data_IF_158288630824
#
_entry.id   IF_158288630824
#
_cell.length_a   1.000
_cell.length_b   1.000
_cell.length_c   1.000
_cell.angle_alpha   90.00
_cell.angle_beta   90.00
_cell.angle_gamma   90.00
#
_symmetry.space_group_name_H-M   'P 1'
#
loop_
_entity.id
_entity.type
_entity.pdbx_description
1 polymer ?
#
# COMPACT_ATOMS: atom_id res chain seq x y z
N UNK A 1 31.19 -34.08 31.53
CA UNK A 1 31.28 -34.90 30.42
C UNK A 1 30.45 -34.21 29.03
N UNK A 2 30.48 -33.07 28.87
CA UNK A 2 30.28 -32.94 27.34
C UNK A 2 30.48 -31.69 26.92
N UNK A 3 31.62 -31.06 27.85
CA UNK A 3 32.40 -29.54 27.44
C UNK A 3 33.52 -30.09 26.99
N UNK A 4 34.23 -30.99 26.76
CA UNK A 4 35.09 -31.70 26.17
C UNK A 4 35.74 -31.76 25.03
N UNK A 5 34.61 -32.06 24.12
CA UNK A 5 34.28 -32.27 22.59
C UNK A 5 34.04 -31.01 21.65
N UNK A 6 33.82 -29.70 22.06
CA UNK A 6 33.97 -28.59 21.24
C UNK A 6 34.98 -27.73 21.20
N UNK A 7 36.74 -28.39 21.62
CA UNK A 7 37.48 -27.86 22.17
C UNK A 7 39.05 -27.57 21.03
N UNK A 8 38.78 -28.22 20.17
CA UNK A 8 39.78 -28.28 19.25
C UNK A 8 39.48 -27.85 17.63
N UNK A 9 38.43 -27.32 17.47
CA UNK A 9 38.61 -26.72 16.15
C UNK A 9 38.43 -25.33 15.70
N UNK A 10 38.80 -24.38 16.86
CA UNK A 10 38.99 -23.11 16.93
C UNK A 10 40.33 -22.78 17.11
N UNK A 11 41.09 -23.13 16.17
CA UNK A 11 42.78 -22.75 15.80
C UNK A 11 42.91 -22.54 14.18
N UNK A 12 41.82 -22.40 13.03
CA UNK A 12 42.25 -22.03 11.97
C UNK A 12 41.24 -21.62 11.32
N UNK A 13 41.89 -20.25 11.18
CA UNK A 13 41.09 -18.91 10.12
C UNK A 13 40.51 -17.64 11.14
N UNK A 14 41.65 -16.62 10.72
CA UNK A 14 41.69 -16.20 11.11
C UNK A 14 39.72 -14.64 10.97
N UNK A 15 40.17 -13.14 10.71
CA UNK A 15 39.48 -12.54 11.28
C UNK A 15 38.28 -11.46 10.71
N UNK A 16 37.35 -12.74 10.04
CA UNK A 16 36.03 -12.43 8.81
C UNK A 16 35.05 -12.80 9.75
N UNK A 17 34.84 -12.49 10.85
CA UNK A 17 33.40 -12.76 11.51
C UNK A 17 32.74 -11.82 12.51
N UNK A 18 32.95 -10.67 12.03
CA UNK A 18 32.61 -9.66 13.17
C UNK A 18 32.03 -8.03 12.32
N UNK A 19 30.96 -8.30 11.41
CA UNK A 19 30.64 -7.33 10.31
C UNK A 19 28.59 -7.48 9.74
N UNK A 20 28.57 -8.45 10.85
CA UNK A 20 26.86 -9.09 10.28
C UNK A 20 25.80 -8.76 11.65
N UNK A 21 26.15 -8.41 12.34
CA UNK A 21 24.85 -8.29 13.10
C UNK A 21 24.59 -6.87 13.80
N UNK A 22 25.02 -5.61 13.46
CA UNK A 22 25.07 -4.24 13.78
C UNK A 22 24.32 -3.64 13.05
N UNK A 23 23.46 -4.28 11.74
CA UNK A 23 22.22 -3.96 11.18
C UNK A 23 20.94 -3.83 11.71
N UNK A 24 20.88 -4.90 12.54
CA UNK A 24 19.81 -5.90 12.79
C UNK A 24 19.08 -4.93 14.08
N UNK A 25 19.82 -4.08 14.54
CA UNK A 25 19.24 -3.76 16.01
C UNK A 25 18.85 -2.39 15.96
N UNK A 26 18.94 -1.77 15.04
CA UNK A 26 18.43 -0.13 15.09
C UNK A 26 16.81 -0.23 14.22
N UNK A 27 16.28 -1.31 13.93
CA UNK A 27 15.12 -1.47 12.85
C UNK A 27 14.27 -1.16 14.43
N UNK A 28 14.63 -1.93 15.87
CA UNK A 28 13.93 -2.71 16.54
C UNK A 28 13.27 -1.87 17.72
N UNK A 29 13.02 -0.19 17.45
CA UNK A 29 12.52 0.67 18.19
C UNK A 29 11.38 1.12 17.58
N UNK A 30 11.41 1.34 16.23
CA UNK A 30 10.18 1.92 15.66
C UNK A 30 8.43 1.20 16.33
N UNK A 31 9.07 -0.47 16.18
CA UNK A 31 8.03 -1.01 16.03
C UNK A 31 7.72 -1.85 17.61
N UNK A 32 6.82 -0.79 18.37
CA UNK A 32 6.50 -2.14 19.57
C UNK A 32 4.75 -2.16 19.70
N UNK A 33 4.33 -1.31 18.75
CA UNK A 33 2.60 -1.36 19.03
C UNK A 33 2.19 -1.94 17.98
N UNK A 34 3.11 -1.66 16.59
CA UNK A 34 2.51 -1.87 15.40
C UNK A 34 3.28 -3.29 15.09
N UNK A 35 4.29 -3.90 16.02
CA UNK A 35 5.04 -5.24 15.75
C UNK A 35 4.21 -6.45 15.70
N UNK A 36 3.07 -6.45 16.59
CA UNK A 36 2.67 -7.36 16.53
C UNK A 36 1.75 -8.05 14.93
N UNK A 37 0.81 -6.62 14.38
CA UNK A 37 0.12 -6.59 13.25
C UNK A 37 1.08 -7.26 12.13
N UNK A 38 2.07 -6.47 11.66
CA UNK A 38 2.52 -6.07 11.42
C UNK A 38 3.68 -8.03 10.75
N UNK A 39 4.09 -8.43 11.81
CA UNK A 39 4.62 -9.77 12.13
C UNK A 39 3.51 -10.77 11.89
N UNK A 40 2.79 -10.77 12.15
CA UNK A 40 1.16 -11.53 11.82
C UNK A 40 1.50 -11.29 10.33
N UNK A 41 1.37 -10.57 9.36
CA UNK A 41 0.57 -10.32 8.17
C UNK A 41 2.52 -10.59 7.37
N UNK A 42 3.20 -10.89 7.77
CA UNK A 42 4.44 -10.99 7.53
C UNK A 42 4.94 -12.34 7.66
N UNK A 43 4.31 -12.72 8.66
CA UNK A 43 4.26 -14.44 8.92
C UNK A 43 3.02 -15.16 8.01
N UNK A 44 1.52 -14.83 8.00
CA UNK A 44 0.48 -14.73 7.36
C UNK A 44 1.14 -15.21 5.96
N UNK A 45 1.67 -14.11 4.90
CA UNK A 45 2.26 -14.17 4.05
C UNK A 45 3.22 -15.26 3.49
N UNK A 46 4.49 -15.68 4.32
CA UNK A 46 4.82 -16.42 4.83
C UNK A 46 4.13 -18.10 4.58
N UNK A 47 3.12 -18.09 5.52
CA UNK A 47 2.78 -19.60 5.18
C UNK A 47 1.31 -19.49 4.02
N UNK A 48 1.23 -18.91 3.65
CA UNK A 48 0.33 -18.69 2.65
C UNK A 48 1.48 -18.74 1.09
N UNK A 49 2.33 -18.15 0.99
CA UNK A 49 3.70 -18.55 -0.07
C UNK A 49 3.98 -20.00 0.01
N UNK A 50 4.41 -20.28 0.90
CA UNK A 50 5.27 -21.88 0.71
C UNK A 50 4.26 -22.79 0.75
N UNK A 51 3.12 -23.52 0.38
CA UNK A 51 2.58 -24.32 0.35
C UNK A 51 1.72 -23.91 -1.84
N UNK A 52 1.47 -22.79 -1.80
CA UNK A 52 1.21 -22.34 -2.95
C UNK A 52 2.15 -22.92 -3.90
N UNK A 53 3.48 -22.39 -3.20
CA UNK A 53 5.52 -22.73 -3.95
C UNK A 53 5.26 -24.29 -4.02
N UNK A 54 4.98 -24.71 -3.22
CA UNK A 54 5.47 -26.34 -3.00
C UNK A 54 4.03 -26.51 -3.83
N UNK A 55 2.87 -26.40 -4.01
CA UNK A 55 1.95 -27.11 -5.23
C UNK A 55 2.60 -26.73 -6.49
N UNK A 56 3.35 -25.37 -6.66
CA UNK A 56 3.98 -25.22 -8.20
C UNK A 56 5.38 -26.01 -8.32
N UNK A 57 5.63 -26.32 -7.35
CA UNK A 57 7.09 -27.09 -7.50
C UNK A 57 6.86 -28.19 -7.85
N UNK A 58 5.62 -29.13 -7.22
CA UNK A 58 4.64 -30.66 -7.73
C UNK A 58 4.41 -30.60 -9.26
N UNK A 59 3.63 -29.20 -9.82
CA UNK A 59 2.98 -29.40 -10.79
C UNK A 59 4.22 -29.34 -11.93
N UNK A 60 5.32 -28.35 -11.81
CA UNK A 60 6.41 -28.15 -12.48
C UNK A 60 7.22 -29.22 -12.89
N UNK A 61 7.55 -30.10 -11.40
CA UNK A 61 8.20 -31.61 -11.71
C UNK A 61 7.16 -32.42 -12.52
N UNK A 62 5.80 -32.60 -12.14
CA UNK A 62 4.63 -33.61 -12.79
C UNK A 62 4.64 -33.59 -14.34
N UNK A 63 4.77 -32.35 -14.89
CA UNK A 63 4.60 -31.52 -16.18
C UNK A 63 5.63 -30.97 -16.49
N UNK A 64 6.94 -31.43 -17.28
CA UNK A 64 8.07 -30.82 -17.69
C UNK A 64 7.75 -29.55 -18.44
N UNK A 65 6.48 -29.57 -19.79
CA UNK A 65 6.13 -28.84 -19.98
C UNK A 65 6.00 -27.31 -19.44
N UNK A 66 4.93 -27.68 -18.22
CA UNK A 66 5.13 -26.57 -17.21
C UNK A 66 6.16 -26.06 -16.61
N UNK A 67 6.88 -26.96 -16.45
CA UNK A 67 7.91 -26.55 -15.66
C UNK A 67 8.89 -25.62 -16.95
N UNK A 68 9.41 -25.64 -18.03
CA UNK A 68 10.13 -25.31 -18.96
C UNK A 68 9.50 -24.07 -19.50
N UNK A 69 8.10 -24.08 -19.85
CA UNK A 69 7.75 -22.87 -20.31
C UNK A 69 6.94 -21.90 -19.58
N UNK A 70 6.69 -22.20 -18.01
CA UNK A 70 6.30 -21.20 -17.69
C UNK A 70 7.16 -20.98 -16.07
N UNK A 71 7.78 -21.70 -15.76
CA UNK A 71 8.71 -21.74 -14.76
C UNK A 71 9.87 -21.23 -14.72
N UNK A 72 10.78 -22.21 -15.65
CA UNK A 72 12.29 -21.33 -16.24
C UNK A 72 12.39 -20.27 -16.74
N UNK A 73 11.66 -19.73 -18.16
CA UNK A 73 11.84 -18.39 -18.25
C UNK A 73 12.34 -17.38 -17.05
N UNK A 74 11.15 -16.81 -16.15
CA UNK A 74 11.24 -16.02 -14.99
C UNK A 74 12.90 -16.48 -14.08
N UNK A 75 13.06 -17.77 -13.95
CA UNK A 75 13.91 -18.12 -12.92
C UNK A 75 15.36 -17.96 -14.11
N UNK A 76 15.10 -18.41 -15.45
CA UNK A 76 16.46 -17.90 -15.97
C UNK A 76 16.96 -16.09 -16.07
N UNK A 77 15.98 -15.54 -16.16
CA UNK A 77 15.94 -14.12 -16.76
C UNK A 77 16.33 -13.42 -15.33
N UNK A 78 15.81 -14.14 -13.79
CA UNK A 78 16.44 -13.47 -12.46
C UNK A 78 17.89 -14.13 -12.62
N UNK A 79 18.34 -15.00 -12.78
CA UNK A 79 19.85 -15.41 -12.66
C UNK A 79 20.83 -14.53 -13.73
N UNK A 80 20.13 -14.32 -14.86
CA UNK A 80 21.10 -13.45 -15.80
C UNK A 80 21.01 -11.90 -15.48
N UNK A 81 20.00 -11.60 -15.01
CA UNK A 81 19.80 -9.88 -14.20
C UNK A 81 20.85 -9.76 -13.26
N UNK A 82 20.48 -10.88 -12.01
CA UNK A 82 21.64 -11.00 -10.95
C UNK A 82 22.85 -11.28 -10.88
N UNK A 83 22.99 -11.56 -12.04
CA UNK A 83 24.88 -12.37 -12.49
C UNK A 83 25.12 -10.79 -13.16
N UNK A 84 24.61 -10.22 -13.96
CA UNK A 84 25.26 -9.04 -14.80
C UNK A 84 24.97 -8.21 -14.01
N UNK A 85 23.70 -7.99 -13.09
CA UNK A 85 23.51 -6.91 -11.79
C UNK A 85 25.28 -6.98 -11.39
N UNK A 86 25.27 -7.73 -10.73
CA UNK A 86 26.36 -8.04 -10.11
C UNK A 86 28.08 -8.27 -10.54
N UNK A 87 28.01 -8.18 -11.81
CA UNK A 87 29.60 -7.75 -12.64
C UNK A 87 29.44 -6.37 -12.77
N UNK A 88 28.25 -5.72 -12.84
CA UNK A 88 28.60 -4.46 -12.93
C UNK A 88 28.32 -3.45 -11.92
N UNK A 89 28.46 -4.20 -10.98
CA UNK A 89 28.44 -3.40 -9.21
C UNK A 89 29.89 -3.44 -9.10
N UNK A 90 30.25 -4.71 -9.36
CA UNK A 90 31.64 -5.16 -9.02
C UNK A 90 32.53 -4.24 -9.78
N UNK A 91 32.71 -3.37 -11.05
CA UNK A 91 33.40 -2.59 -12.47
C UNK A 91 34.17 -4.22 -13.25
N UNK A 92 33.54 -5.26 -12.92
CA UNK A 92 33.95 -6.66 -14.02
C UNK A 92 33.91 -6.57 -14.92
N UNK A 93 32.74 -5.16 -15.55
CA UNK A 93 31.94 -5.40 -17.13
C UNK A 93 31.07 -6.02 -16.94
N UNK A 94 31.17 -6.75 -18.36
CA UNK A 94 29.98 -7.36 -18.70
C UNK A 94 30.49 -9.18 -18.37
N UNK A 95 28.98 -10.03 -17.89
CA UNK A 95 29.37 -11.34 -18.04
C UNK A 95 29.30 -11.80 -18.92
N UNK A 96 30.51 -12.66 -19.32
CA UNK A 96 31.01 -13.08 -20.85
C UNK A 96 29.90 -14.44 -21.10
N UNK A 97 29.80 -15.29 -20.05
CA UNK A 97 28.81 -16.16 -20.17
C UNK A 97 27.87 -16.75 -18.87
N UNK A 98 27.03 -16.33 -18.41
CA UNK A 98 25.95 -16.75 -17.72
C UNK A 98 25.42 -18.10 -17.47
N UNK A 99 26.08 -19.44 -17.24
CA UNK A 99 25.75 -20.59 -17.40
C UNK A 99 24.20 -21.01 -16.96
N UNK A 100 23.18 -21.55 -17.65
CA UNK A 100 21.66 -21.61 -17.34
C UNK A 100 21.56 -22.83 -16.12
N UNK A 101 20.87 -21.80 -15.33
CA UNK A 101 20.56 -22.77 -14.28
C UNK A 101 19.99 -24.69 -14.85
N UNK A 102 20.18 -25.83 -13.89
CA UNK A 102 19.94 -27.46 -14.12
C UNK A 102 18.07 -26.90 -14.37
N UNK A 103 17.60 -27.88 -15.15
CA UNK A 103 15.98 -27.73 -15.25
C UNK A 103 15.44 -27.71 -14.05
N UNK A 104 16.03 -28.71 -12.71
CA UNK A 104 15.03 -28.74 -11.67
C UNK A 104 15.39 -27.67 -10.71
N UNK A 105 16.49 -26.67 -11.11
CA UNK A 105 16.42 -26.01 -9.90
C UNK A 105 15.85 -24.33 -11.03
N UNK A 106 15.60 -24.31 -12.24
CA UNK A 106 15.34 -23.55 -12.90
C UNK A 106 13.55 -23.71 -12.37
N UNK A 107 13.09 -24.37 -12.34
CA UNK A 107 12.00 -25.03 -12.28
C UNK A 107 11.02 -24.77 -10.44
N UNK A 108 12.47 -24.93 -9.57
CA UNK A 108 12.24 -24.46 -8.10
C UNK A 108 12.26 -23.21 -7.81
N UNK A 109 13.02 -22.42 -8.44
CA UNK A 109 13.28 -20.81 -8.43
C UNK A 109 12.03 -20.55 -9.13
N UNK A 110 11.69 -20.80 -10.10
CA UNK A 110 10.39 -20.24 -11.36
C UNK A 110 9.15 -20.36 -10.03
N UNK A 111 9.10 -21.39 -9.35
CA UNK A 111 7.99 -21.77 -8.75
C UNK A 111 7.68 -21.23 -7.39
N UNK A 112 8.84 -20.91 -7.18
CA UNK A 112 8.61 -19.72 -5.88
C UNK A 112 8.60 -18.39 -6.04
N UNK A 113 8.64 -18.09 -7.25
CA UNK A 113 8.99 -16.64 -7.97
C UNK A 113 6.95 -16.28 -8.42
N UNK A 114 6.38 -17.46 -8.69
CA UNK A 114 5.09 -17.07 -9.34
C UNK A 114 4.21 -17.24 -8.14
N UNK A 115 4.60 -18.31 -6.96
CA UNK A 115 4.02 -18.11 -5.96
C UNK A 115 3.88 -16.71 -5.23
N UNK A 116 5.02 -16.19 -5.10
CA UNK A 116 5.14 -14.58 -4.54
C UNK A 116 4.53 -13.90 -4.83
N UNK A 117 4.99 -13.83 -6.41
CA UNK A 117 4.15 -12.65 -7.25
C UNK A 117 2.67 -12.77 -7.61
N UNK A 118 2.18 -13.60 -7.32
CA UNK A 118 0.51 -14.36 -7.11
C UNK A 118 0.05 -13.69 -5.86
N UNK A 119 0.68 -13.80 -4.86
CA UNK A 119 -0.22 -13.34 -3.82
C UNK A 119 0.29 -11.73 -3.79
N UNK A 120 1.31 -11.49 -4.23
CA UNK A 120 1.64 -9.74 -4.34
C UNK A 120 0.66 -9.39 -5.05
N UNK A 121 0.03 -9.54 -6.29
CA UNK A 121 -0.95 -9.57 -7.41
C UNK A 121 -2.14 -9.41 -6.54
N UNK A 122 -2.62 -10.54 -6.09
CA UNK A 122 -3.57 -10.37 -5.32
C UNK A 122 -4.16 -9.36 -3.80
N UNK A 123 -2.60 -9.09 -3.66
CA UNK A 123 -2.99 -7.94 -2.45
C UNK A 123 -2.85 -6.40 -2.87
N UNK A 124 -1.81 -6.72 -4.14
CA UNK A 124 -2.27 -5.03 -4.71
C UNK A 124 -3.26 -4.52 -5.47
N UNK A 125 -4.05 -5.86 -6.05
CA UNK A 125 -5.23 -5.48 -6.36
C UNK A 125 -6.61 -5.56 -5.68
N UNK A 126 -6.44 -6.59 -4.24
CA UNK A 126 -7.04 -5.86 -3.68
C UNK A 126 -7.11 -4.29 -2.76
N UNK A 127 -5.94 -3.71 -2.79
CA UNK A 127 -5.46 -2.39 -2.11
C UNK A 127 -6.22 -1.25 -3.44
N UNK A 128 -6.15 -1.79 -4.68
CA UNK A 128 -6.14 -0.45 -5.95
C UNK A 128 -7.88 -0.85 -6.21
N UNK A 129 -8.76 -2.13 -5.22
CA UNK A 129 -9.72 -1.69 -5.21
C UNK A 129 -10.62 -1.22 -4.35
N UNK A 130 -10.12 -1.34 -3.07
CA UNK A 130 -10.41 -0.52 -1.88
C UNK A 130 -10.47 0.89 -2.15
N UNK A 131 -8.85 1.59 -2.96
CA UNK A 131 -8.87 2.62 -3.19
C UNK A 131 -9.72 3.45 -4.21
N UNK A 132 -9.83 2.57 -5.36
CA UNK A 132 -11.08 2.94 -6.02
C UNK A 132 -12.59 2.90 -5.57
N UNK A 133 -12.68 1.99 -4.56
CA UNK A 133 -14.01 2.09 -4.14
C UNK A 133 -14.27 3.13 -2.90
N UNK A 134 -12.65 3.73 -2.17
CA UNK A 134 -13.40 4.52 -1.27
C UNK A 134 -13.14 6.29 -2.14
N UNK A 135 -12.27 6.33 -2.85
CA UNK A 135 -12.55 7.70 -3.96
C UNK A 135 -14.06 7.45 -4.53
N UNK A 136 -14.46 6.57 -5.22
CA UNK A 136 -16.30 6.67 -5.18
C UNK A 136 -17.00 7.13 -4.05
N UNK A 137 -16.34 6.91 -2.87
CA UNK A 137 -17.76 6.98 -1.41
C UNK A 137 -16.99 8.61 -0.76
N UNK A 138 -15.88 9.16 -1.37
CA UNK A 138 -15.19 10.14 -0.53
C UNK A 138 -15.76 11.39 -2.03
N UNK A 139 -15.68 11.32 -3.09
CA UNK A 139 -16.66 12.08 -3.91
C UNK A 139 -17.97 12.21 -3.93
N UNK A 140 -18.54 11.30 -3.78
CA UNK A 140 -20.19 11.24 -3.05
C UNK A 140 -20.52 12.18 -1.69
N UNK A 141 -19.36 12.05 -0.80
CA UNK A 141 -19.50 12.71 0.78
C UNK A 141 -18.98 14.33 -0.05
N UNK A 142 -18.22 14.58 -0.71
CA UNK A 142 -17.87 16.04 -0.93
C UNK A 142 -19.37 16.74 -1.65
N UNK A 143 -19.89 15.71 -2.47
CA UNK A 143 -21.11 16.33 -3.17
C UNK A 143 -22.02 16.51 -2.55
N UNK A 144 -22.06 15.46 -1.30
CA UNK A 144 -23.18 15.91 -0.33
C UNK A 144 -22.91 17.02 0.55
N UNK A 145 -21.55 17.68 0.88
CA UNK A 145 -21.44 18.53 1.83
C UNK A 145 -21.61 19.75 0.95
N UNK A 146 -21.06 20.11 -0.72
CA UNK A 146 -21.44 21.02 -1.06
C UNK A 146 -23.17 21.11 -1.44
N UNK A 147 -23.89 20.15 -1.75
CA UNK A 147 -25.18 20.47 -1.75
C UNK A 147 -26.15 21.10 -0.23
N UNK A 148 -25.24 20.66 0.65
CA UNK A 148 -26.19 21.07 1.99
C UNK A 148 -25.30 22.95 2.21
N UNK A 149 -23.93 23.26 1.14
CA UNK A 149 -24.09 24.55 1.89
C UNK A 149 -24.41 25.41 0.76
N UNK A 150 -24.80 25.24 -0.49
CA UNK A 150 -25.78 25.26 -1.53
C UNK A 150 -27.56 25.59 -0.77
N UNK A 151 -27.73 24.83 0.00
CA UNK A 151 -28.59 24.58 0.62
C UNK A 151 -28.92 25.52 1.73
N UNK A 152 -28.36 26.01 2.60
CA UNK A 152 -28.54 26.92 3.33
C UNK A 152 -27.96 28.33 3.06
N UNK A 153 -27.15 28.64 2.12
CA UNK A 153 -26.69 29.52 0.91
C UNK A 153 -28.26 30.06 0.43
N UNK A 154 -29.39 29.36 0.17
CA UNK A 154 -30.21 29.84 -0.53
C UNK A 154 -31.09 30.17 0.77
N UNK A 155 -31.55 29.32 1.54
CA UNK A 155 -32.17 29.68 2.68
C UNK A 155 -31.90 31.33 3.37
N UNK A 156 -30.55 31.34 3.06
CA UNK A 156 -29.95 32.85 3.88
C UNK A 156 -30.48 33.99 3.11
N UNK A 157 -30.33 33.88 1.67
CA UNK A 157 -30.71 34.76 0.88
C UNK A 157 -32.34 34.90 1.05
N UNK A 158 -33.08 33.47 1.06
CA UNK A 158 -34.68 33.94 1.48
C UNK A 158 -34.69 34.53 2.23
N UNK A 159 -34.24 34.13 3.56
CA UNK A 159 -34.93 35.13 4.82
C UNK A 159 -34.46 36.30 4.40
N UNK A 160 -33.02 36.80 3.82
CA UNK A 160 -32.68 37.95 3.57
C UNK A 160 -34.07 38.92 2.70
N UNK A 161 -34.32 38.02 1.57
CA UNK A 161 -35.39 38.58 0.51
C UNK A 161 -36.44 39.35 1.74
N UNK A 162 -37.48 37.92 2.42
CA UNK A 162 -38.50 38.26 3.42
C UNK A 162 -38.36 39.36 4.12
N UNK A 163 -36.66 39.53 4.78
CA UNK A 163 -37.05 40.75 5.84
C UNK A 163 -36.71 42.09 5.37
N UNK A 164 -36.42 41.69 3.96
CA UNK A 164 -36.43 43.35 3.01
C UNK A 164 -37.60 43.76 2.50
N UNK A 165 -38.90 42.85 2.36
CA UNK A 165 -39.99 42.52 2.59
C UNK A 165 -41.12 42.82 3.25
N UNK A 166 -40.67 42.87 4.46
CA UNK A 166 -40.83 42.85 5.84
C UNK A 166 -40.82 44.41 5.93
N UNK A 167 -39.93 45.05 6.12
CA UNK A 167 -39.02 46.88 6.11
C UNK A 167 -39.86 47.53 4.96
N UNK A 168 -40.04 47.24 3.88
CA UNK A 168 -40.68 47.69 3.29
C UNK A 168 -42.49 47.98 3.37
N UNK A 169 -42.83 46.76 3.84
CA UNK A 169 -44.42 46.72 4.33
C UNK A 169 -44.17 47.86 5.60
N UNK A 170 -43.34 47.56 6.23
CA UNK A 170 -43.39 48.39 7.92
C UNK A 170 -43.22 50.11 7.63
N UNK A 171 -42.31 50.49 6.19
CA UNK A 171 -41.88 51.39 5.91
C UNK A 171 -44.18 52.20 5.12
N UNK A 172 -44.29 51.21 5.04
CA UNK A 172 -45.56 51.95 3.76
C UNK A 172 -46.75 51.82 4.96
N UNK A 173 -46.85 51.21 5.73
CA UNK A 173 -47.98 51.02 6.96
C UNK A 173 -47.19 52.50 7.95
N UNK A 174 -46.25 52.81 8.48
CA UNK A 174 -45.70 54.03 8.59
C UNK A 174 -46.42 55.13 8.26
N UNK A 175 -46.13 55.37 6.67
CA UNK A 175 -46.63 56.27 5.84
C UNK A 175 -48.14 56.68 5.70
N UNK A 176 -48.21 55.58 5.77
CA UNK A 176 -49.97 55.45 5.70
C UNK A 176 -50.81 55.62 6.90
N UNK A 177 -50.13 55.65 8.36
CA UNK A 177 -50.41 56.39 9.68
C UNK A 177 -50.24 57.81 9.72
N UNK A 178 -49.08 58.24 9.31
CA UNK A 178 -48.07 59.85 8.82
C UNK A 178 -49.73 60.47 8.65
N UNK A 179 -49.93 59.79 7.20
CA UNK A 179 -50.89 59.98 6.33
C UNK A 179 -51.97 60.70 7.11
N UNK A 180 -52.86 59.93 7.85
CA UNK A 180 -54.17 59.42 8.68
C UNK A 180 -54.26 59.64 9.72
N UNK A 181 -53.24 60.41 10.66
CA UNK A 181 -53.17 61.32 11.80
C UNK A 181 -53.22 62.61 11.87
N UNK A 182 -54.00 63.28 11.53
CA UNK A 182 -53.78 64.66 11.69
C UNK A 182 -52.51 65.45 12.94
N UNK A 183 -51.98 66.15 12.40
CA UNK A 183 -50.77 67.20 13.12
C UNK A 183 -52.01 67.62 14.60
N UNK A 184 -51.60 66.69 15.28
CA UNK A 184 -52.51 67.53 16.84
C UNK A 184 -50.92 68.30 17.33
N UNK A 185 -51.44 69.55 17.22
CA UNK A 185 -50.81 70.88 17.42
C UNK A 185 -49.79 70.54 18.48
N UNK A 186 -48.46 71.05 18.61
CA UNK A 186 -47.56 71.73 19.03
C UNK A 186 -48.20 72.85 20.25
N UNK A 187 -48.35 73.18 21.48
CA UNK A 187 -48.70 73.92 22.52
C UNK A 187 -48.00 73.52 23.73
#
# INVERSE_FOLDING_TARGET
MAVTIFGNFRLALGPYFSRYSTSFVREKMITEAAFPIIKLATLGIKQISKPISKGIKQLGKNNPTFGRRVCAPPAQLYHWLDVNLRMRILGLGKATEVAPLSEEAAVELGAEMIGETFIFTVAVGCLAFEYWRQARKEAKHENKQTDAIDRLESRVNELGMLLEQQDARLREMNRIILTRTPASKSS
#
